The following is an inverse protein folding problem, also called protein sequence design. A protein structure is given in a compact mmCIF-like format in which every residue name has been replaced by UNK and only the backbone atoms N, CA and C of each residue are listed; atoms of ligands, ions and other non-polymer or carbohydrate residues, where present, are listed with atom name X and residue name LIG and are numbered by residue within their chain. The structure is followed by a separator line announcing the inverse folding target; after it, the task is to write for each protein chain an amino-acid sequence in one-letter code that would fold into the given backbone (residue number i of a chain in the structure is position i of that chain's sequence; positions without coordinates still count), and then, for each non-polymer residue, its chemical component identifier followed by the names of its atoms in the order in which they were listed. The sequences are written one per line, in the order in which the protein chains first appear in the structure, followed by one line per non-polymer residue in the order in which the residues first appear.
data_IF_773067950016
#
_entry.id   IF_773067950016
#
_cell.length_a   1.000
_cell.length_b   1.000
_cell.length_c   1.000
_cell.angle_alpha   90.00
_cell.angle_beta   90.00
_cell.angle_gamma   90.00
#
_symmetry.space_group_name_H-M   'P 1'
#
loop_
_entity.id
_entity.type
_entity.pdbx_description
1 polymer ?
#
# COMPACT_ATOMS: atom_id res chain seq x y z
N UNK A 1 26.01 -3.85 -11.48
CA UNK A 1 24.89 -3.30 -10.33
C UNK A 1 23.68 -3.79 -10.47
N UNK A 2 23.28 -4.35 -9.14
CA UNK A 2 21.52 -4.38 -9.24
C UNK A 2 21.07 -2.47 -8.87
N UNK A 3 20.19 -2.36 -9.35
CA UNK A 3 19.77 -1.25 -8.62
C UNK A 3 18.74 -1.43 -7.89
N UNK A 4 18.77 -0.55 -6.75
CA UNK A 4 18.35 -0.70 -4.91
C UNK A 4 17.24 0.16 -5.01
N UNK A 5 15.38 -1.01 -4.81
CA UNK A 5 14.10 0.04 -4.53
C UNK A 5 14.16 -0.18 -2.94
N UNK A 6 13.87 1.05 -2.45
CA UNK A 6 12.94 1.08 -0.83
C UNK A 6 11.59 0.88 -1.06
N UNK A 7 10.64 -0.14 -0.43
CA UNK A 7 8.84 -0.16 -1.21
C UNK A 7 8.71 -0.23 0.71
N UNK A 8 7.05 0.82 1.25
CA UNK A 8 6.98 0.81 2.45
C UNK A 8 5.99 -0.62 2.16
N UNK A 9 5.80 -0.97 3.14
CA UNK A 9 4.42 -2.05 3.19
C UNK A 9 3.75 -1.30 3.84
N UNK A 10 2.32 -1.48 3.75
CA UNK A 10 1.20 -0.95 4.50
C UNK A 10 0.02 -2.52 4.80
N UNK A 11 0.59 -3.33 5.35
CA UNK A 11 0.03 -4.55 5.19
C UNK A 11 -1.78 -4.17 5.29
N UNK A 12 -1.86 -3.17 7.13
CA UNK A 12 -3.12 -2.64 7.05
C UNK A 12 -3.80 -3.83 8.14
N UNK A 13 -5.41 -4.00 7.63
CA UNK A 13 -6.09 -4.99 8.68
C UNK A 13 -6.56 -5.88 7.63
N UNK A 14 -7.23 -6.93 8.13
CA UNK A 14 -7.88 -8.12 7.90
C UNK A 14 -7.44 -8.80 6.89
N UNK A 15 -7.44 -8.96 6.02
CA UNK A 15 -6.63 -10.16 5.10
C UNK A 15 -5.36 -9.33 4.48
N UNK A 16 -5.19 -8.36 4.52
CA UNK A 16 -3.62 -7.21 3.58
C UNK A 16 -2.70 -7.85 4.22
N UNK A 17 -2.31 -8.41 5.48
CA UNK A 17 -0.82 -8.88 5.77
C UNK A 17 -0.70 -9.85 5.09
N UNK A 18 -1.63 -10.75 5.27
CA UNK A 18 -2.01 -12.17 3.87
C UNK A 18 -1.51 -11.67 2.63
N UNK A 19 -2.17 -11.10 1.86
CA UNK A 19 -1.99 -10.15 0.70
C UNK A 19 -0.64 -9.95 0.20
N UNK A 20 -0.09 -9.11 0.95
CA UNK A 20 1.08 -8.47 1.12
C UNK A 20 2.33 -9.30 1.03
N UNK A 21 1.98 -10.47 2.26
CA UNK A 21 3.42 -11.35 1.79
C UNK A 21 2.83 -11.70 0.72
N UNK A 22 2.11 -12.42 0.28
CA UNK A 22 1.91 -12.91 -1.30
C UNK A 22 2.60 -12.21 -2.45
N UNK A 23 2.78 -11.29 -2.22
CA UNK A 23 2.93 -9.87 -3.33
C UNK A 23 4.35 -9.60 -3.21
N UNK A 24 4.25 -9.70 -1.66
CA UNK A 24 6.22 -9.83 -1.63
C UNK A 24 7.13 -10.84 -2.21
N UNK A 25 6.50 -12.06 -2.30
CA UNK A 25 7.25 -13.23 -2.66
C UNK A 25 7.23 -12.98 -4.14
N UNK A 26 6.41 -12.32 -4.83
CA UNK A 26 6.46 -11.95 -6.41
C UNK A 26 7.51 -10.91 -6.49
N UNK A 27 7.38 -10.23 -5.92
CA UNK A 27 8.63 -8.94 -5.94
C UNK A 27 9.91 -9.43 -5.61
N UNK A 28 10.03 -10.49 -4.79
CA UNK A 28 11.41 -11.41 -4.99
C UNK A 28 11.73 -11.97 -5.63
N UNK A 29 10.74 -12.92 -6.38
CA UNK A 29 10.86 -13.22 -7.52
C UNK A 29 11.26 -12.54 -8.58
N UNK A 30 11.04 -11.60 -9.00
CA UNK A 30 10.93 -10.55 -9.75
C UNK A 30 12.57 -10.16 -9.53
N UNK A 31 13.09 -9.76 -8.40
CA UNK A 31 14.00 -9.11 -8.71
C UNK A 31 15.23 -10.22 -8.83
N UNK A 32 14.84 -11.49 -8.63
CA UNK A 32 16.29 -12.17 -8.86
C UNK A 32 15.99 -12.16 -10.44
N UNK A 33 14.62 -12.53 -11.53
CA UNK A 33 15.11 -12.48 -12.71
C UNK A 33 15.60 -11.10 -13.56
N UNK A 34 15.45 -10.10 -12.98
CA UNK A 34 16.08 -8.87 -13.41
C UNK A 34 17.06 -8.18 -12.86
N UNK A 35 17.71 -9.11 -11.41
CA UNK A 35 18.90 -8.31 -11.05
C UNK A 35 18.36 -6.32 -10.53
N UNK A 36 17.37 -6.76 -9.51
CA UNK A 36 16.71 -5.74 -9.29
C UNK A 36 16.65 -5.97 -7.59
N UNK A 37 17.18 -5.26 -6.42
CA UNK A 37 16.85 -5.30 -5.03
C UNK A 37 15.62 -4.42 -4.52
N UNK A 38 14.99 -5.22 -3.80
CA UNK A 38 14.27 -4.21 -2.93
C UNK A 38 14.38 -4.74 -1.75
N UNK A 39 14.08 -3.08 -0.63
CA UNK A 39 14.43 -3.06 0.70
C UNK A 39 13.14 -2.32 1.05
N UNK A 40 12.13 -3.98 1.77
CA UNK A 40 11.10 -4.10 2.50
C UNK A 40 10.96 -3.03 3.97
N UNK A 41 10.45 -2.00 4.06
CA UNK A 41 9.74 -1.75 5.47
C UNK A 41 8.69 -1.39 5.86
N UNK A 42 8.03 -2.39 6.64
CA UNK A 42 6.83 -2.15 7.48
C UNK A 42 6.35 -1.10 8.15
N UNK A 43 4.84 -0.69 8.27
CA UNK A 43 4.42 0.17 8.38
C UNK A 43 2.61 -0.36 9.21
N UNK A 44 2.64 -0.03 10.25
CA UNK A 44 1.44 -0.65 10.92
C UNK A 44 0.24 0.27 11.26
N UNK A 45 0.26 1.06 9.98
CA UNK A 45 -1.05 2.45 9.44
C UNK A 45 -2.50 1.49 9.12
N UNK A 46 -3.33 1.45 10.37
CA UNK A 46 -4.80 0.88 9.93
C UNK A 46 -5.97 0.90 11.17
N UNK A 47 -6.63 -0.07 10.94
CA UNK A 47 -7.37 -0.06 12.17
C UNK A 47 -7.09 0.02 13.39
N UNK A 48 -6.59 -1.29 13.69
CA UNK A 48 -5.86 -1.94 15.17
C UNK A 48 -4.71 -0.66 15.66
N UNK A 49 -3.98 -0.01 14.75
CA UNK A 49 -3.79 1.14 15.55
C UNK A 49 -4.56 2.58 15.52
N UNK A 50 -5.11 2.38 14.88
CA UNK A 50 -6.59 3.54 15.26
C UNK A 50 -7.01 3.09 16.65
N UNK A 51 -7.03 1.49 17.08
CA UNK A 51 -8.02 1.71 18.11
C UNK A 51 -7.78 1.93 19.44
N UNK A 52 -6.05 1.47 19.09
CA UNK A 52 -4.94 1.70 20.61
C UNK A 52 -4.44 2.71 20.84
N UNK A 53 -4.30 3.49 19.73
CA UNK A 53 -3.36 4.83 19.83
C UNK A 53 -4.38 6.41 19.63
N UNK A 54 -5.25 5.96 18.42
CA UNK A 54 -6.21 6.87 18.32
C UNK A 54 -5.33 7.69 16.95
N UNK A 55 -4.15 7.68 16.69
CA UNK A 55 -3.48 7.42 14.94
C UNK A 55 -3.99 7.24 14.23
N UNK A 56 -3.93 8.35 13.00
CA UNK A 56 -3.98 7.89 11.97
C UNK A 56 -2.62 7.88 11.35
N UNK A 57 -2.65 9.13 10.85
CA UNK A 57 -1.20 9.25 9.19
C UNK A 57 -0.28 10.17 10.41
N UNK A 58 0.68 9.41 11.09
CA UNK A 58 1.58 10.93 11.47
C UNK A 58 2.72 11.00 10.67
N UNK A 59 3.31 12.63 11.01
CA UNK A 59 4.65 12.83 10.80
C UNK A 59 5.75 11.96 10.28
N UNK A 60 5.80 11.04 11.34
CA UNK A 60 6.60 9.79 11.25
C UNK A 60 6.60 9.41 10.11
N UNK A 61 5.25 8.82 10.18
CA UNK A 61 4.67 7.60 8.90
C UNK A 61 5.10 8.69 7.36
N UNK A 62 4.93 9.54 7.40
CA UNK A 62 4.93 10.48 5.86
C UNK A 62 6.02 10.32 5.79
N UNK A 63 7.19 10.55 6.58
CA UNK A 63 8.85 10.66 6.53
C UNK A 63 9.17 8.92 5.93
N UNK A 64 8.76 8.27 6.57
CA UNK A 64 8.99 6.85 6.29
C UNK A 64 8.54 6.78 4.57
N UNK A 65 7.69 7.20 4.35
CA UNK A 65 7.13 7.21 2.87
C UNK A 65 7.91 7.91 2.31
N UNK A 66 8.01 9.05 2.41
CA UNK A 66 9.34 9.99 1.28
C UNK A 66 10.56 9.60 0.65
N UNK A 67 11.13 8.38 2.18
CA UNK A 67 12.13 7.97 1.95
C UNK A 67 11.97 6.29 1.03
N UNK A 68 10.56 6.08 0.77
CA UNK A 68 10.16 5.04 -0.16
C UNK A 68 10.24 5.05 -1.80
N UNK A 69 10.56 4.29 -2.32
CA UNK A 69 10.52 4.75 -3.97
C UNK A 69 8.97 4.24 -4.47
N UNK A 70 7.93 3.41 -3.46
CA UNK A 70 6.64 3.08 -3.53
C UNK A 70 6.05 2.65 -2.32
N UNK A 71 5.17 2.15 -1.96
CA UNK A 71 4.08 2.20 -1.03
C UNK A 71 3.44 0.47 -1.18
N UNK A 72 3.30 -0.34 -1.25
CA UNK A 72 2.94 -1.15 -0.97
C UNK A 72 1.34 -1.68 -0.80
N UNK A 73 0.27 -1.10 -0.98
CA UNK A 73 -0.64 -1.53 0.43
C UNK A 73 -1.33 -2.45 0.14
N UNK A 74 -1.87 -3.12 1.21
CA UNK A 74 -2.78 -4.44 1.40
C UNK A 74 -4.13 -3.67 1.86
N UNK A 75 -4.67 -3.92 2.88
CA UNK A 75 -6.03 -3.80 3.00
C UNK A 75 -6.24 -2.67 4.31
N UNK A 76 -7.15 -1.72 3.92
CA UNK A 76 -7.70 -0.38 5.39
C UNK A 76 -9.11 -0.70 5.32
N UNK A 77 -9.44 -1.16 6.44
CA UNK A 77 -10.73 -1.33 7.38
C UNK A 77 -10.91 -2.37 8.38
N UNK A 78 -11.41 -2.16 9.21
CA UNK A 78 -11.59 -2.43 10.72
C UNK A 78 -12.96 -2.46 10.80
N UNK A 79 -13.63 -3.38 11.66
CA UNK A 79 -15.39 -3.66 11.68
C UNK A 79 -15.94 -2.60 13.11
N UNK A 80 -14.72 -2.60 14.05
CA UNK A 80 -14.54 -1.99 14.89
C UNK A 80 -14.54 -0.29 14.84
N UNK A 81 -13.82 0.26 13.84
CA UNK A 81 -13.77 1.57 13.28
C UNK A 81 -14.78 2.29 12.28
N UNK A 82 -15.58 3.27 12.35
CA UNK A 82 -16.43 4.09 11.96
C UNK A 82 -16.22 3.82 10.72
N UNK A 83 -17.11 3.66 9.52
CA UNK A 83 -16.71 3.91 8.17
C UNK A 83 -16.02 5.27 7.86
N UNK A 84 -15.53 5.55 7.11
CA UNK A 84 -14.85 6.64 6.02
C UNK A 84 -13.90 7.38 6.59
N UNK A 85 -13.40 6.78 8.29
CA UNK A 85 -12.53 7.76 9.27
C UNK A 85 -10.93 6.75 8.36
N UNK A 86 -11.00 5.77 8.74
CA UNK A 86 -9.43 4.94 7.48
C UNK A 86 -9.54 5.26 6.02
N UNK A 87 -10.53 5.25 5.17
CA UNK A 87 -9.91 5.75 3.80
C UNK A 87 -9.44 7.41 4.07
N UNK A 88 -10.50 8.33 4.85
CA UNK A 88 -9.54 9.66 4.78
C UNK A 88 -8.76 10.02 5.46
N UNK A 89 -8.27 9.46 6.84
CA UNK A 89 -7.65 9.80 7.47
C UNK A 89 -6.34 8.95 6.96
N UNK A 90 -6.57 8.07 6.20
CA UNK A 90 -5.07 7.12 5.58
C UNK A 90 -4.72 7.27 4.23
N UNK A 91 -5.75 6.66 3.59
CA UNK A 91 -5.59 6.33 2.14
C UNK A 91 -5.75 8.32 1.41
N UNK A 92 -6.56 9.24 1.48
CA UNK A 92 -7.02 10.16 0.89
C UNK A 92 -5.91 10.65 1.48
N UNK A 93 -5.78 11.00 2.79
CA UNK A 93 -4.31 11.98 3.13
C UNK A 93 -3.32 11.47 2.64
N UNK A 94 -3.17 10.28 2.30
CA UNK A 94 -1.33 9.93 1.57
C UNK A 94 -1.31 10.51 0.01
N UNK A 95 -2.17 10.40 -0.56
CA UNK A 95 -2.62 10.41 -1.87
C UNK A 95 -2.53 12.04 -2.04
N UNK A 96 -3.06 12.98 -1.24
CA UNK A 96 -2.48 14.34 -1.23
C UNK A 96 -1.10 14.95 -0.68
N UNK A 97 -0.86 14.32 0.21
CA UNK A 97 0.71 14.71 0.58
C UNK A 97 1.53 14.49 -0.06
N UNK A 98 1.17 13.19 -0.99
CA UNK A 98 2.22 13.06 -2.35
C UNK A 98 1.93 13.35 -3.58
N UNK A 99 0.86 14.29 -3.65
CA UNK A 99 0.18 14.40 -5.00
C UNK A 99 0.40 13.23 -5.65
N UNK A 100 -0.45 11.90 -5.34
CA UNK A 100 -0.55 11.15 -6.74
C UNK A 100 -1.95 11.02 -7.12
N UNK A 101 -1.86 11.18 -8.42
CA UNK A 101 -3.21 11.37 -9.02
C UNK A 101 -3.10 9.86 -9.95
N UNK A 102 -2.26 9.04 -10.11
CA UNK A 102 -2.42 7.66 -10.73
C UNK A 102 -2.41 7.42 -9.43
N UNK A 103 -3.56 5.72 -9.50
CA UNK A 103 -3.74 5.08 -8.85
C UNK A 103 -3.69 3.39 -9.63
N UNK A 104 -2.82 2.62 -9.01
CA UNK A 104 -2.79 1.77 -10.09
C UNK A 104 -3.51 0.53 -9.39
N UNK A 105 -4.69 -0.40 -9.92
CA UNK A 105 -5.20 -1.08 -8.86
C UNK A 105 -5.55 -1.93 -9.98
N UNK A 106 -4.12 -3.37 -10.04
CA UNK A 106 -4.53 -4.26 -11.41
C UNK A 106 -5.84 -4.85 -10.74
N UNK A 107 -6.20 -5.83 -12.19
CA UNK A 107 -7.54 -6.14 -11.86
C UNK A 107 -7.58 -7.68 -13.08
N UNK A 108 -7.85 -8.44 -12.66
CA UNK A 108 -8.22 -9.84 -13.28
C UNK A 108 -9.22 -10.13 -13.64
N UNK A 109 -10.04 -10.02 -14.92
CA UNK A 109 -11.34 -10.63 -15.51
C UNK A 109 -11.16 -12.07 -16.13
N UNK A 110 -12.01 -12.79 -16.13
CA UNK A 110 -12.38 -13.84 -17.06
C UNK A 110 -12.63 -13.92 -18.41
N UNK A 111 -12.73 -12.38 -18.84
CA UNK A 111 -12.80 -12.41 -20.38
C UNK A 111 -12.23 -10.91 -20.48
N UNK A 112 -11.25 -10.38 -21.55
CA UNK A 112 -10.27 -9.86 -22.17
C UNK A 112 -11.11 -8.64 -22.01
N UNK A 113 -12.62 -8.26 -22.33
CA UNK A 113 -13.00 -6.87 -22.61
C UNK A 113 -12.69 -6.02 -21.52
N UNK A 114 -12.01 -4.76 -21.72
CA UNK A 114 -12.25 -4.21 -20.66
C UNK A 114 -12.72 -2.62 -21.28
N UNK A 115 -13.55 -2.13 -20.29
CA UNK A 115 -13.60 -0.80 -20.37
C UNK A 115 -13.18 -0.33 -21.33
N UNK A 116 -12.99 0.75 -22.81
CA UNK A 116 -12.52 1.28 -23.00
C UNK A 116 -12.50 2.78 -22.97
N UNK A 117 -13.51 3.19 -22.61
CA UNK A 117 -13.58 4.83 -21.55
C UNK A 117 -13.36 5.26 -20.26
N UNK A 118 -13.48 4.31 -19.55
CA UNK A 118 -13.20 4.46 -18.32
C UNK A 118 -11.60 4.72 -17.68
N UNK A 119 -11.42 5.64 -16.81
CA UNK A 119 -10.20 5.57 -16.20
C UNK A 119 -10.08 5.73 -15.03
N UNK A 120 -10.50 5.56 -13.65
CA UNK A 120 -10.44 6.15 -12.76
C UNK A 120 -9.22 5.75 -11.72
#
# INVERSE_FOLDING_TARGET
MSKQYNISLLPGDGTGPEVVNEAVKVLEATSKSYGIEFVFSNNDLGGERYLKTGELVTDQDIEQFNHSDAVLLGAIGHPDVKPGILEQGILLKLRKEFDQYINLRPVSYTHLTLPTKRIV
#
